data_IF_704266944414
#
_entry.id   IF_704266944414
#
_cell.length_a   1.000
_cell.length_b   1.000
_cell.length_c   1.000
_cell.angle_alpha   90.00
_cell.angle_beta   90.00
_cell.angle_gamma   90.00
#
_symmetry.space_group_name_H-M   'P 1'
#
loop_
_entity.id
_entity.type
_entity.pdbx_description
1 polymer ?
#
# COMPACT_ATOMS: atom_id res chain seq x y z
N UNK A 1 -28.62 -10.26 22.53
CA UNK A 1 -28.41 -10.00 21.27
C UNK A 1 -28.16 -8.59 20.78
N UNK A 2 -27.49 -8.28 20.11
CA UNK A 2 -27.21 -6.98 20.01
C UNK A 2 -27.45 -6.25 19.04
N UNK A 3 -28.27 -5.17 18.71
CA UNK A 3 -29.29 -5.03 17.20
C UNK A 3 -28.08 -4.44 16.76
N UNK A 4 -27.71 -4.70 15.38
CA UNK A 4 -27.30 -4.04 14.51
C UNK A 4 -27.65 -3.00 13.93
N UNK A 5 -27.90 -1.34 14.20
CA UNK A 5 -28.49 -0.43 13.76
C UNK A 5 -27.89 -0.46 12.49
N UNK A 6 -28.48 -0.86 11.12
CA UNK A 6 -28.07 -0.63 10.03
C UNK A 6 -28.16 0.47 9.54
N UNK A 7 -27.25 1.46 9.22
CA UNK A 7 -27.29 3.37 8.74
C UNK A 7 -27.79 2.99 7.57
N UNK A 8 -28.67 3.71 7.17
CA UNK A 8 -29.74 3.71 5.49
C UNK A 8 -28.27 4.69 5.01
N UNK A 9 -28.62 3.94 3.41
CA UNK A 9 -27.56 4.88 2.53
C UNK A 9 -28.57 6.41 2.78
N UNK A 10 -27.68 7.11 2.31
CA UNK A 10 -28.33 8.93 1.72
C UNK A 10 -27.35 9.45 0.42
N UNK A 11 -28.57 9.83 -0.04
CA UNK A 11 -28.00 10.63 -0.88
C UNK A 11 -26.82 11.65 -1.06
N UNK A 12 -26.26 12.12 -2.60
CA UNK A 12 -25.20 13.17 -2.40
C UNK A 12 -26.01 14.35 -1.47
N UNK A 13 -26.86 15.28 -2.52
CA UNK A 13 -27.84 15.87 -1.44
C UNK A 13 -28.05 15.61 -0.09
N UNK A 14 -28.45 14.58 0.22
CA UNK A 14 -28.47 14.68 1.89
C UNK A 14 -27.37 14.65 2.54
N UNK A 15 -26.29 13.99 1.89
CA UNK A 15 -24.66 14.19 2.28
C UNK A 15 -24.02 15.66 2.43
N UNK A 16 -24.61 16.48 1.52
CA UNK A 16 -24.41 17.91 1.37
C UNK A 16 -25.05 18.40 2.45
N UNK A 17 -26.46 17.91 3.23
CA UNK A 17 -27.24 18.87 3.67
C UNK A 17 -26.44 18.34 5.51
N UNK A 18 -26.24 17.36 5.49
CA UNK A 18 -25.69 16.45 6.85
C UNK A 18 -23.77 17.38 7.04
N UNK A 19 -23.28 17.95 6.16
CA UNK A 19 -22.17 18.90 5.97
C UNK A 19 -22.16 19.84 6.80
N UNK A 20 -23.49 20.36 5.93
CA UNK A 20 -24.54 21.70 6.43
C UNK A 20 -24.35 22.02 8.13
N UNK A 21 -25.31 20.86 8.30
CA UNK A 21 -25.54 20.56 9.84
C UNK A 21 -24.75 20.86 10.52
N UNK A 22 -23.66 20.25 10.23
CA UNK A 22 -22.41 20.08 11.28
C UNK A 22 -21.65 21.18 10.83
N UNK A 23 -21.79 22.15 10.30
CA UNK A 23 -21.21 23.62 10.27
C UNK A 23 -20.27 24.01 9.03
N UNK A 24 -20.37 22.85 8.25
CA UNK A 24 -19.71 23.09 7.02
C UNK A 24 -19.65 24.23 6.32
N UNK A 25 -18.70 25.12 6.02
CA UNK A 25 -19.51 25.93 5.17
C UNK A 25 -19.59 26.01 3.46
N UNK A 26 -19.93 26.93 2.89
CA UNK A 26 -20.13 26.28 1.51
C UNK A 26 -19.52 27.83 0.68
N UNK A 27 -18.80 29.17 1.13
CA UNK A 27 -19.07 29.89 0.97
C UNK A 27 -17.36 30.08 -0.49
N UNK A 28 -16.70 29.26 -0.56
CA UNK A 28 -15.80 29.44 -1.11
C UNK A 28 -15.85 28.44 -2.57
N UNK A 29 -16.88 27.45 -1.71
CA UNK A 29 -17.61 26.00 -3.42
C UNK A 29 -18.91 25.73 -3.18
N UNK A 30 -19.96 26.65 -4.32
CA UNK A 30 -21.00 26.29 -4.26
C UNK A 30 -21.60 25.22 -3.93
N UNK A 31 -22.43 25.09 -3.27
CA UNK A 31 -23.18 23.35 -3.21
C UNK A 31 -23.39 22.71 -4.62
N UNK A 32 -23.67 22.77 -5.83
CA UNK A 32 -23.46 22.07 -7.12
C UNK A 32 -22.61 21.91 -7.65
N UNK A 33 -21.05 22.36 -6.87
CA UNK A 33 -20.31 22.37 -6.88
C UNK A 33 -19.56 21.19 -6.22
N UNK A 34 -19.64 21.64 -5.29
CA UNK A 34 -19.55 20.28 -4.25
C UNK A 34 -19.99 18.78 -4.36
N UNK A 35 -21.39 18.65 -4.91
CA UNK A 35 -22.03 17.63 -4.98
C UNK A 35 -21.13 17.00 -6.38
N UNK A 36 -20.90 17.79 -7.56
CA UNK A 36 -20.19 17.01 -8.71
C UNK A 36 -19.19 16.47 -8.12
N UNK A 37 -18.42 16.91 -7.18
CA UNK A 37 -17.05 16.58 -6.52
C UNK A 37 -17.11 15.35 -5.60
N UNK A 38 -18.68 15.34 -5.24
CA UNK A 38 -18.47 14.08 -4.60
C UNK A 38 -19.32 13.10 -5.65
N UNK A 39 -19.80 13.43 -6.43
CA UNK A 39 -20.31 12.82 -7.27
C UNK A 39 -19.29 11.63 -8.22
N UNK A 40 -18.09 12.53 -8.28
CA UNK A 40 -16.88 12.30 -9.47
C UNK A 40 -15.87 12.14 -9.03
N UNK A 41 -15.35 12.73 -7.75
CA UNK A 41 -13.95 12.65 -7.59
C UNK A 41 -13.39 12.64 -5.91
N UNK A 42 -14.61 12.10 -5.32
CA UNK A 42 -13.99 11.79 -3.53
C UNK A 42 -15.90 11.15 -3.14
N UNK A 43 -15.41 10.62 -2.09
CA UNK A 43 -16.66 9.95 -1.44
C UNK A 43 -16.46 10.76 -0.19
N UNK A 44 -17.88 10.48 -0.01
CA UNK A 44 -18.47 11.43 1.88
C UNK A 44 -17.45 10.68 2.87
N UNK A 45 -17.40 9.46 2.78
CA UNK A 45 -16.42 8.67 4.21
C UNK A 45 -15.08 9.07 4.20
N UNK A 46 -14.70 9.41 3.07
CA UNK A 46 -13.28 10.02 3.12
C UNK A 46 -13.03 11.70 3.24
N UNK A 47 -14.19 12.38 2.59
CA UNK A 47 -14.45 13.40 2.76
C UNK A 47 -14.38 13.92 4.57
N UNK A 48 -15.46 13.08 5.05
CA UNK A 48 -15.28 13.26 6.37
C UNK A 48 -14.34 12.64 7.44
N UNK A 49 -13.49 12.10 6.49
CA UNK A 49 -12.12 11.72 7.64
C UNK A 49 -11.42 13.18 7.89
N UNK A 50 -11.61 14.00 6.87
CA UNK A 50 -10.51 14.88 7.01
C UNK A 50 -10.99 15.86 7.82
N UNK A 51 -12.04 16.15 7.79
CA UNK A 51 -13.11 17.00 8.81
C UNK A 51 -12.72 17.09 10.99
N UNK A 52 -12.26 15.51 10.46
CA UNK A 52 -11.72 15.20 11.90
C UNK A 52 -10.59 16.33 12.55
N UNK A 53 -9.58 16.70 11.51
CA UNK A 53 -8.68 17.75 11.84
C UNK A 53 -8.75 19.04 12.03
N UNK A 54 -10.50 19.08 12.31
CA UNK A 54 -10.77 20.44 12.53
C UNK A 54 -11.25 21.03 14.06
N UNK A 55 -11.02 21.83 14.67
CA UNK A 55 -11.88 22.08 16.24
C UNK A 55 -13.38 22.04 15.41
N UNK A 56 -13.96 21.49 17.03
CA UNK A 56 -15.44 21.57 16.92
C UNK A 56 -15.77 22.52 18.55
N UNK A 57 -16.74 23.71 17.87
CA UNK A 57 -17.61 24.57 19.10
C UNK A 57 -18.60 22.96 20.24
N UNK A 58 -18.71 23.05 21.09
CA UNK A 58 -19.49 22.74 22.35
C UNK A 58 -20.76 21.97 21.67
N UNK A 59 -21.60 22.12 20.78
CA UNK A 59 -22.43 21.89 19.96
C UNK A 59 -22.14 20.78 19.00
N UNK A 60 -20.64 20.48 18.88
CA UNK A 60 -20.70 19.59 17.76
C UNK A 60 -20.38 19.81 16.50
N UNK A 61 -20.57 21.74 16.20
CA UNK A 61 -20.46 21.68 14.66
C UNK A 61 -18.60 22.36 14.66
N UNK A 62 -18.46 22.58 13.15
CA UNK A 62 -17.06 22.85 13.29
C UNK A 62 -17.08 23.80 13.27
N UNK A 63 -15.45 24.56 13.58
CA UNK A 63 -15.22 26.00 13.73
C UNK A 63 -14.88 25.99 11.94
N UNK A 64 -15.76 27.57 11.97
CA UNK A 64 -14.57 27.86 9.83
C UNK A 64 -14.28 26.87 9.09
N UNK A 65 -14.77 25.73 9.40
CA UNK A 65 -14.56 24.32 7.91
C UNK A 65 -15.42 24.74 6.88
N UNK A 66 -14.62 24.91 6.23
CA UNK A 66 -15.13 24.92 4.62
C UNK A 66 -15.05 23.83 3.98
N UNK A 67 -15.80 23.54 3.10
CA UNK A 67 -15.90 22.56 2.07
C UNK A 67 -14.84 22.38 0.87
N UNK A 68 -14.33 23.72 0.86
CA UNK A 68 -13.08 23.50 -0.13
C UNK A 68 -11.96 23.28 0.46
N UNK A 69 -11.93 23.40 1.94
CA UNK A 69 -10.72 23.06 2.46
C UNK A 69 -10.30 21.25 2.26
N UNK A 70 -11.52 20.74 2.78
CA UNK A 70 -11.77 19.17 2.54
C UNK A 70 -11.54 18.87 1.42
N UNK A 71 -12.22 19.57 0.77
CA UNK A 71 -11.74 19.07 -1.31
C UNK A 71 -10.39 19.24 -1.77
N UNK A 72 -9.31 20.09 -1.35
CA UNK A 72 -7.66 20.34 -1.69
C UNK A 72 -7.39 19.35 -0.78
N UNK A 73 -7.83 19.00 0.64
CA UNK A 73 -7.18 17.90 1.56
C UNK A 73 -7.05 16.53 1.02
N UNK A 74 -8.45 16.25 0.12
CA UNK A 74 -8.24 14.92 -0.73
C UNK A 74 -7.82 15.09 -1.64
N UNK A 75 -7.59 16.03 -2.70
CA UNK A 75 -6.58 16.51 -3.92
C UNK A 75 -5.31 16.09 -3.33
N UNK A 76 -4.80 16.68 -2.48
CA UNK A 76 -3.41 16.78 -1.82
C UNK A 76 -3.37 15.17 -1.45
N UNK A 77 -4.12 14.75 -0.37
CA UNK A 77 -4.06 12.98 -0.25
C UNK A 77 -3.55 12.48 -1.36
N UNK A 78 -4.51 12.79 -2.40
CA UNK A 78 -4.31 11.70 -3.33
C UNK A 78 -2.83 11.93 -4.63
N UNK A 79 -2.59 13.36 -4.26
CA UNK A 79 -1.18 13.07 -4.65
C UNK A 79 -0.26 12.70 -4.35
N UNK A 80 0.19 12.96 -3.33
CA UNK A 80 1.04 12.26 -2.03
C UNK A 80 1.28 10.79 -2.30
N UNK A 81 0.15 10.85 -1.86
CA UNK A 81 0.01 8.69 -2.01
C UNK A 81 0.98 8.43 -2.91
N UNK A 82 0.34 9.12 -4.45
CA UNK A 82 0.63 8.68 -5.69
C UNK A 82 2.40 8.87 -5.97
N UNK A 83 3.25 9.88 -5.08
CA UNK A 83 4.19 10.27 -5.25
C UNK A 83 5.06 9.31 -4.28
N UNK A 84 4.50 9.00 -2.99
CA UNK A 84 4.67 7.75 -1.82
C UNK A 84 5.10 6.46 -2.38
N UNK A 85 3.82 6.18 -3.30
CA UNK A 85 3.77 4.91 -4.00
C UNK A 85 4.81 4.49 -5.25
N UNK A 86 4.98 5.70 -5.96
CA UNK A 86 5.96 5.74 -6.47
C UNK A 86 7.65 5.66 -6.20
N UNK A 87 8.21 6.48 -5.35
CA UNK A 87 9.10 6.42 -4.83
C UNK A 87 9.34 4.85 -3.75
N UNK A 88 8.71 4.16 -3.31
CA UNK A 88 8.48 2.95 -2.78
C UNK A 88 8.78 1.95 -4.25
N UNK A 89 8.18 2.14 -4.93
CA UNK A 89 8.80 0.82 -6.25
C UNK A 89 9.98 1.52 -7.01
N UNK A 90 10.28 2.35 -6.62
CA UNK A 90 11.89 3.16 -7.27
C UNK A 90 12.64 1.93 -6.40
N UNK A 91 12.59 2.50 -4.99
CA UNK A 91 13.42 1.60 -4.09
C UNK A 91 13.10 0.12 -4.42
N UNK A 92 11.94 -0.47 -4.60
CA UNK A 92 12.15 -2.22 -4.93
C UNK A 92 13.43 -2.42 -5.51
N UNK A 93 12.55 -1.71 -6.98
CA UNK A 93 13.48 -2.01 -7.85
C UNK A 93 15.16 -1.86 -8.20
N UNK A 94 15.67 -0.35 -7.41
CA UNK A 94 17.25 -0.23 -6.86
C UNK A 94 17.30 -1.42 -6.40
N UNK A 95 16.98 -1.56 -5.13
CA UNK A 95 17.29 -2.86 -4.02
C UNK A 95 17.29 -4.23 -5.36
N UNK A 96 16.19 -4.94 -6.24
CA UNK A 96 16.55 -5.66 -6.85
C UNK A 96 17.76 -5.53 -7.93
N UNK A 97 18.04 -4.72 -8.59
CA UNK A 97 18.89 -4.50 -9.19
C UNK A 97 20.11 -4.70 -7.90
N UNK A 98 20.56 -4.30 -6.57
CA UNK A 98 21.90 -4.04 -6.32
C UNK A 98 21.85 -5.66 -6.01
N UNK A 99 20.76 -6.22 -5.28
CA UNK A 99 21.27 -7.82 -5.04
C UNK A 99 21.72 -8.38 -6.46
N UNK A 100 21.16 -8.36 -7.46
CA UNK A 100 21.15 -9.15 -8.60
C UNK A 100 22.90 -8.49 -8.86
N UNK A 101 22.94 -6.86 -8.77
CA UNK A 101 24.50 -6.90 -9.20
C UNK A 101 25.54 -8.08 -8.11
N UNK A 102 25.38 -7.41 -7.10
CA UNK A 102 26.19 -8.00 -6.42
C UNK A 102 26.10 -9.34 -6.04
N UNK A 103 25.38 -10.48 -6.27
CA UNK A 103 25.09 -11.56 -6.57
C UNK A 103 26.41 -12.46 -7.95
N UNK A 104 26.06 -10.97 -9.14
CA UNK A 104 26.54 -10.97 -10.30
C UNK A 104 28.19 -11.36 -9.77
N UNK A 105 28.37 -10.59 -9.00
CA UNK A 105 29.80 -10.24 -8.45
C UNK A 105 30.46 -10.91 -7.66
N UNK A 106 29.82 -11.95 -6.73
CA UNK A 106 30.06 -13.19 -6.61
C UNK A 106 30.33 -14.74 -6.87
N UNK A 107 31.56 -15.05 -7.05
CA UNK A 107 31.59 -16.04 -7.60
C UNK A 107 31.55 -17.37 -6.39
N UNK A 108 31.32 -17.33 -5.31
CA UNK A 108 30.99 -18.16 -4.21
C UNK A 108 29.32 -18.62 -4.41
N UNK A 109 28.78 -18.17 -4.85
CA UNK A 109 26.83 -17.83 -4.67
C UNK A 109 26.50 -18.95 -6.50
N UNK A 110 26.09 -19.79 -6.65
CA UNK A 110 25.58 -20.42 -7.98
C UNK A 110 24.06 -19.48 -8.24
N UNK A 111 23.29 -19.00 -7.08
CA UNK A 111 22.19 -18.76 -7.66
C UNK A 111 20.99 -19.77 -7.04
N UNK A 112 21.23 -20.94 -7.05
CA UNK A 112 20.15 -22.24 -6.58
C UNK A 112 20.51 -22.50 -5.82
N UNK A 113 21.75 -22.86 -5.25
CA UNK A 113 21.27 -23.35 -3.95
C UNK A 113 21.42 -22.42 -2.63
N UNK A 114 21.27 -21.20 -2.86
CA UNK A 114 20.99 -19.97 -1.51
C UNK A 114 19.71 -19.86 -1.55
N UNK A 115 18.81 -20.18 -2.82
CA UNK A 115 17.61 -20.27 -2.80
C UNK A 115 16.87 -21.46 -1.95
N UNK A 116 17.58 -22.44 -2.06
CA UNK A 116 16.94 -24.09 -1.48
C UNK A 116 17.47 -23.95 0.21
N UNK A 117 18.58 -23.51 0.25
CA UNK A 117 18.93 -23.18 1.72
C UNK A 117 18.01 -22.27 2.47
N UNK A 118 17.70 -21.30 1.77
CA UNK A 118 16.44 -20.00 2.17
C UNK A 118 14.97 -20.73 2.62
N UNK A 119 14.46 -21.55 1.42
CA UNK A 119 13.45 -22.41 1.81
C UNK A 119 13.76 -23.18 2.64
N UNK A 120 14.40 -23.63 3.02
CA UNK A 120 14.59 -25.01 4.15
C UNK A 120 14.02 -23.94 5.41
N UNK A 121 14.79 -23.01 5.31
CA UNK A 121 14.81 -21.63 6.65
C UNK A 121 13.36 -21.28 6.70
N UNK A 122 12.56 -21.58 5.73
CA UNK A 122 11.15 -20.16 5.83
C UNK A 122 10.47 -21.34 4.99
N UNK A 123 9.75 -22.20 5.81
CA UNK A 123 8.86 -22.95 5.63
C UNK A 123 7.86 -22.66 5.06
N UNK A 124 7.17 -22.07 6.02
CA UNK A 124 5.78 -21.36 5.37
C UNK A 124 5.91 -20.41 3.79
N UNK A 125 6.91 -19.51 3.60
CA UNK A 125 7.27 -19.34 1.96
C UNK A 125 7.27 -20.35 1.04
N UNK A 126 8.19 -21.54 1.35
CA UNK A 126 8.33 -22.72 1.22
C UNK A 126 6.77 -23.78 0.36
N UNK A 127 6.08 -23.62 1.52
CA UNK A 127 5.08 -24.30 1.07
C UNK A 127 4.07 -23.29 0.24
N UNK A 128 4.05 -22.51 0.64
CA UNK A 128 3.35 -21.28 -0.30
C UNK A 128 4.02 -21.42 -1.58
N UNK A 129 5.21 -21.56 -2.21
CA UNK A 129 5.29 -21.59 -3.24
C UNK A 129 5.11 -22.82 -3.76
N UNK A 130 4.76 -24.14 -2.94
CA UNK A 130 4.83 -25.42 -3.35
C UNK A 130 3.42 -25.86 -3.77
N UNK A 131 1.97 -24.83 -3.33
CA UNK A 131 1.07 -24.90 -3.16
C UNK A 131 0.68 -24.75 -4.46
N UNK A 132 1.02 -24.14 -5.63
CA UNK A 132 0.55 -23.19 -6.38
C UNK A 132 0.13 -24.46 -7.52
N UNK A 133 -1.05 -23.87 -8.09
CA UNK A 133 -1.78 -24.71 -9.15
C UNK A 133 -1.68 -24.55 -10.72
N UNK A 134 -1.52 -25.13 -11.57
CA UNK A 134 -1.36 -25.18 -12.79
C UNK A 134 -2.12 -23.97 -13.62
N UNK A 135 -3.12 -23.40 -13.34
CA UNK A 135 -4.28 -22.70 -13.62
C UNK A 135 -3.86 -21.39 -13.79
N UNK A 136 -3.33 -20.65 -13.36
CA UNK A 136 -2.85 -19.17 -12.53
C UNK A 136 -2.39 -18.40 -14.28
N UNK A 137 -3.23 -17.15 -14.27
CA UNK A 137 -3.13 -16.29 -15.04
C UNK A 137 -2.41 -14.92 -14.59
N UNK A 138 -1.63 -15.07 -13.52
CA UNK A 138 -0.64 -14.22 -13.11
C UNK A 138 1.14 -13.95 -13.44
N UNK A 139 2.32 -13.29 -13.77
CA UNK A 139 3.11 -13.30 -13.84
C UNK A 139 3.89 -14.31 -12.94
N UNK A 140 3.84 -14.71 -11.88
CA UNK A 140 4.13 -15.55 -10.39
C UNK A 140 3.82 -16.43 -11.10
N UNK A 141 2.63 -17.26 -11.67
CA UNK A 141 2.11 -18.85 -11.91
C UNK A 141 2.43 -18.98 -13.02
N UNK A 142 3.47 -18.21 -14.22
CA UNK A 142 3.88 -18.70 -15.26
C UNK A 142 5.57 -18.83 -15.02
N UNK A 143 5.88 -17.92 -13.94
CA UNK A 143 7.64 -18.26 -13.59
C UNK A 143 7.28 -19.63 -13.16
N UNK A 144 6.76 -19.78 -12.36
CA UNK A 144 6.62 -21.17 -11.21
C UNK A 144 6.31 -22.39 -11.92
N UNK A 145 5.61 -22.47 -12.82
CA UNK A 145 5.12 -23.24 -13.82
C UNK A 145 6.11 -23.66 -14.70
N UNK A 146 7.19 -22.59 -15.25
CA UNK A 146 8.38 -22.78 -15.94
C UNK A 146 9.56 -23.23 -14.89
N UNK A 147 9.41 -22.80 -13.91
CA UNK A 147 10.69 -23.31 -13.13
C UNK A 147 10.81 -24.01 -11.85
N UNK A 148 9.57 -24.32 -11.82
CA UNK A 148 8.78 -25.78 -11.08
C UNK A 148 10.16 -26.24 -10.23
N UNK A 149 10.05 -26.27 -8.91
CA UNK A 149 11.35 -27.10 -8.30
C UNK A 149 12.92 -26.42 -8.70
N UNK A 150 12.97 -25.60 -9.21
CA UNK A 150 14.61 -24.88 -9.70
C UNK A 150 14.12 -23.58 -9.70
N UNK A 151 14.08 -22.97 -8.89
CA UNK A 151 13.75 -21.59 -8.89
C UNK A 151 15.44 -20.84 -8.92
N UNK A 152 16.20 -19.96 -9.82
CA UNK A 152 17.51 -19.14 -9.35
C UNK A 152 16.92 -17.82 -8.81
N UNK A 153 18.01 -17.20 -7.90
CA UNK A 153 17.60 -16.01 -7.71
C UNK A 153 17.00 -14.84 -8.26
N UNK A 154 16.98 -15.12 -9.58
CA UNK A 154 16.85 -14.19 -10.88
C UNK A 154 14.88 -13.97 -10.71
N UNK A 155 14.87 -15.44 -10.65
CA UNK A 155 13.19 -15.73 -11.28
C UNK A 155 12.64 -15.55 -9.52
N UNK A 156 13.11 -15.82 -8.63
CA UNK A 156 12.95 -15.70 -7.03
C UNK A 156 12.11 -14.36 -6.94
N UNK A 157 13.26 -13.96 -6.92
CA UNK A 157 12.55 -12.46 -6.52
C UNK A 157 11.60 -11.45 -7.65
N UNK A 158 11.11 -12.21 -8.57
CA UNK A 158 10.34 -11.34 -9.23
C UNK A 158 8.82 -12.26 -8.75
N UNK A 159 8.60 -12.97 -8.09
CA UNK A 159 7.60 -13.92 -7.79
C UNK A 159 7.30 -14.06 -6.57
N UNK A 160 8.31 -13.06 -5.45
CA UNK A 160 7.87 -12.72 -3.87
C UNK A 160 7.42 -11.63 -3.56
N UNK A 161 6.85 -10.96 -2.63
CA UNK A 161 5.90 -9.67 -2.52
C UNK A 161 7.35 -9.41 -1.71
N UNK A 162 7.29 -7.54 -1.89
CA UNK A 162 8.38 -6.69 -1.28
C UNK A 162 9.02 -7.23 0.51
N UNK A 163 7.77 -7.02 0.96
CA UNK A 163 8.60 -7.38 2.30
C UNK A 163 9.13 -9.17 2.75
N UNK A 164 8.30 -10.32 1.89
CA UNK A 164 9.26 -11.28 1.58
C UNK A 164 10.70 -11.05 0.65
N UNK A 165 10.94 -10.08 -0.04
CA UNK A 165 12.15 -9.70 -0.65
C UNK A 165 13.41 -8.90 0.36
N UNK A 166 12.56 -8.61 1.31
CA UNK A 166 13.54 -7.38 1.75
C UNK A 166 14.53 -8.99 2.84
N UNK A 167 13.44 -9.63 3.75
CA UNK A 167 14.09 -10.87 4.22
C UNK A 167 14.54 -11.55 3.71
N UNK A 168 14.54 -12.15 2.61
CA UNK A 168 15.83 -13.02 1.24
C UNK A 168 17.37 -11.53 1.14
N UNK A 169 16.84 -10.77 0.88
CA UNK A 169 17.86 -9.49 1.25
C UNK A 169 18.80 -9.72 2.24
N UNK A 170 18.06 -9.93 3.84
CA UNK A 170 18.71 -9.86 5.08
C UNK A 170 19.56 -10.99 5.37
N UNK A 171 18.83 -12.26 4.99
CA UNK A 171 19.55 -13.43 4.49
C UNK A 171 20.47 -13.58 3.36
N UNK A 172 20.61 -13.46 2.18
CA UNK A 172 21.79 -13.14 1.16
C UNK A 172 22.73 -12.44 2.12
N UNK A 173 22.86 -11.20 2.70
CA UNK A 173 23.81 -10.14 3.07
C UNK A 173 24.11 -10.57 4.49
N UNK A 174 23.28 -11.42 5.08
CA UNK A 174 24.43 -12.06 6.43
C UNK A 174 25.06 -13.30 6.37
N UNK A 175 25.36 -13.87 4.94
CA UNK A 175 26.27 -14.77 4.05
C UNK A 175 27.11 -13.85 3.72
N UNK A 176 26.44 -13.14 2.73
CA UNK A 176 27.65 -12.09 2.07
C UNK A 176 27.93 -10.59 2.35
N UNK A 177 28.32 -10.46 3.31
CA UNK A 177 27.99 -8.54 4.02
C UNK A 177 28.31 -7.81 3.57
N UNK A 178 27.20 -6.60 3.47
CA UNK A 178 27.34 -5.51 2.49
C UNK A 178 27.31 -4.39 3.90
N UNK A 179 28.52 -3.58 3.78
CA UNK A 179 28.04 -2.51 5.06
C UNK A 179 26.82 -1.29 4.66
N UNK A 180 26.50 -1.06 3.30
CA UNK A 180 25.61 -0.07 2.72
C UNK A 180 24.05 -0.91 2.88
N UNK A 181 23.86 -1.98 2.67
CA UNK A 181 22.83 -2.68 3.14
C UNK A 181 22.37 -2.47 4.74
N UNK A 182 22.88 -2.82 5.67
CA UNK A 182 23.24 -2.89 7.21
C UNK A 182 23.23 -1.50 7.48
N UNK A 183 23.60 -0.59 6.83
CA UNK A 183 23.10 0.87 7.52
C UNK A 183 21.45 1.19 6.55
N UNK A 184 21.15 0.75 5.42
CA UNK A 184 20.13 1.13 5.19
C UNK A 184 18.88 0.08 5.29
N UNK A 185 18.91 -0.88 5.93
CA UNK A 185 17.94 -2.22 6.25
C UNK A 185 16.59 -1.77 6.87
N UNK A 186 16.65 -0.60 8.18
CA UNK A 186 15.82 -0.23 8.91
C UNK A 186 14.93 0.40 8.19
N UNK A 187 15.95 1.39 7.24
CA UNK A 187 14.94 2.56 6.48
C UNK A 187 14.41 1.86 4.89
N UNK A 188 14.89 0.46 4.89
CA UNK A 188 14.11 -0.26 3.68
C UNK A 188 12.43 -0.35 4.26
N UNK A 189 12.56 -1.41 5.57
CA UNK A 189 11.44 -1.43 6.48
C UNK A 189 10.46 -0.42 6.57
N UNK A 190 11.13 0.83 6.60
CA UNK A 190 10.15 1.84 7.47
C UNK A 190 9.55 1.92 5.84
N UNK A 191 9.96 1.90 4.87
CA UNK A 191 9.02 2.32 3.31
C UNK A 191 8.22 1.18 2.90
N UNK A 192 8.50 0.14 3.49
CA UNK A 192 7.76 -1.42 3.63
C UNK A 192 6.29 -0.83 4.10
N UNK A 193 6.32 -0.33 5.43
CA UNK A 193 5.50 -0.44 6.40
C UNK A 193 4.50 1.01 5.33
N UNK A 194 5.35 2.42 4.86
CA UNK A 194 4.67 3.35 4.10
C UNK A 194 3.68 3.02 3.20
N UNK A 195 4.36 1.64 2.40
CA UNK A 195 3.83 1.43 1.43
C UNK A 195 2.62 0.68 1.50
N UNK A 196 2.55 -0.31 2.46
CA UNK A 196 0.92 -0.98 3.16
C UNK A 196 0.35 -0.16 3.67
N UNK A 197 0.75 0.90 3.99
CA UNK A 197 -0.33 2.00 5.03
C UNK A 197 -0.97 2.79 3.31
N UNK A 198 -0.23 2.83 2.38
CA UNK A 198 -0.91 3.40 1.65
C UNK A 198 -1.50 2.60 1.11
N UNK A 199 -1.62 1.31 0.29
CA UNK A 199 -2.08 0.24 -0.17
C UNK A 199 -3.43 0.08 0.45
N UNK A 200 -3.36 -0.08 1.81
CA UNK A 200 -4.74 -0.08 2.61
C UNK A 200 -5.39 0.92 3.01
N UNK A 201 -5.18 1.91 2.94
CA UNK A 201 -5.90 3.18 2.66
C UNK A 201 -6.60 3.06 1.42
N UNK A 202 -6.21 3.00 0.47
CA UNK A 202 -6.76 3.19 -1.36
C UNK A 202 -7.33 1.72 -0.96
N UNK A 203 -7.20 0.63 -0.23
CA UNK A 203 -8.05 -0.74 -0.20
C UNK A 203 -9.67 -0.16 0.85
N UNK A 204 -9.19 -0.01 1.78
CA UNK A 204 -10.31 0.70 2.70
C UNK A 204 -11.40 1.51 2.13
N UNK A 205 -10.91 2.47 1.26
CA UNK A 205 -11.80 3.32 0.40
C UNK A 205 -13.12 2.33 -0.34
N UNK A 206 -12.04 1.47 -0.68
CA UNK A 206 -12.81 0.27 -1.50
C UNK A 206 -14.06 -0.17 -1.13
N UNK A 207 -13.88 -0.77 0.23
CA UNK A 207 -14.78 -1.63 1.23
C UNK A 207 -15.95 -0.76 1.13
N UNK A 208 -15.95 0.37 2.17
CA UNK A 208 -16.67 1.01 2.90
C UNK A 208 -17.43 1.88 1.62
N UNK A 209 -17.62 1.39 0.47
CA UNK A 209 -18.90 1.79 -0.46
C UNK A 209 -19.57 0.91 -1.09
#
# INVERSE_FOLDING_TARGET
>A
MVGHTYKQKITIKEQIKHLEEKGVLFNLVNKVDAESFLTNNSYFYKLKSYSKNYDKRIDETYINLEFAYLQELSTLDMHFRRFCLRLTLDLEHILKTKLIRDFNLNDSCDGYQIILDYLTTNESLSNELSSFKSFGYTAKDVILAKYSGNLAIWNFIEIIEFGKFINFCEYYYRIYPDNLFDEIKNLIWSVKFLRNEIGRASCRERVSS
#
